data_IF_826391870076
#
_entry.id   IF_826391870076
#
_cell.length_a   1.000
_cell.length_b   1.000
_cell.length_c   1.000
_cell.angle_alpha   90.00
_cell.angle_beta   90.00
_cell.angle_gamma   90.00
#
_symmetry.space_group_name_H-M   'P 1'
#
loop_
_entity.id
_entity.type
_entity.pdbx_description
1 polymer ?
#
# COMPACT_ATOMS: atom_id res chain seq x y z
N UNK A 1 39.78 93.52 -32.62
CA UNK A 1 39.51 92.05 -33.52
C UNK A 1 38.22 92.24 -33.81
N UNK A 2 37.49 92.34 -35.22
CA UNK A 2 35.77 92.46 -35.40
C UNK A 2 36.27 91.28 -36.07
N UNK A 3 35.24 90.35 -35.53
CA UNK A 3 35.01 89.12 -36.20
C UNK A 3 34.23 89.49 -36.97
N UNK A 4 34.27 89.31 -38.43
CA UNK A 4 33.23 89.37 -39.74
C UNK A 4 31.48 88.33 -39.57
N UNK A 5 30.44 89.14 -39.18
CA UNK A 5 29.46 88.72 -38.91
C UNK A 5 28.99 87.59 -39.90
N UNK A 6 29.53 87.99 -40.61
CA UNK A 6 28.92 87.13 -42.21
C UNK A 6 30.07 85.85 -42.39
N UNK A 7 31.57 85.70 -41.72
CA UNK A 7 31.85 84.78 -41.47
C UNK A 7 31.94 83.82 -40.60
N UNK A 8 31.26 83.83 -39.17
CA UNK A 8 30.48 83.58 -38.36
C UNK A 8 29.56 82.29 -38.54
N UNK A 9 28.21 83.74 -39.31
CA UNK A 9 27.24 82.74 -39.72
C UNK A 9 27.59 81.57 -40.59
N UNK A 10 28.08 82.23 -41.77
CA UNK A 10 28.53 81.10 -42.63
C UNK A 10 29.21 79.89 -41.90
N UNK A 11 30.17 79.97 -41.00
CA UNK A 11 30.69 78.88 -40.52
C UNK A 11 29.99 78.13 -39.59
N UNK A 12 28.70 78.62 -39.02
CA UNK A 12 27.90 78.05 -37.71
C UNK A 12 26.70 77.27 -38.97
N UNK A 13 26.48 78.04 -40.35
CA UNK A 13 25.57 77.29 -41.37
C UNK A 13 26.03 76.15 -41.85
N UNK A 14 27.36 76.22 -42.19
CA UNK A 14 28.14 74.63 -42.60
C UNK A 14 28.29 73.75 -41.46
N UNK A 15 28.92 74.10 -40.38
CA UNK A 15 28.87 73.03 -39.24
C UNK A 15 27.16 72.51 -39.12
N UNK A 16 26.90 73.20 -39.17
CA UNK A 16 25.02 72.74 -38.80
C UNK A 16 24.56 72.18 -39.67
N UNK A 17 24.91 72.56 -40.68
CA UNK A 17 24.18 71.63 -41.49
C UNK A 17 24.92 69.80 -41.91
N UNK A 18 26.48 70.22 -41.57
CA UNK A 18 27.62 69.22 -40.96
C UNK A 18 26.96 68.02 -40.50
N UNK A 19 26.66 68.78 -38.87
CA UNK A 19 25.75 67.97 -37.93
C UNK A 19 24.30 66.75 -38.50
N UNK A 20 23.73 68.14 -38.81
CA UNK A 20 22.35 67.38 -39.40
C UNK A 20 22.09 66.69 -40.66
N UNK A 21 23.10 66.68 -41.41
CA UNK A 21 23.40 65.79 -42.29
C UNK A 21 23.94 64.32 -42.22
N UNK A 22 24.96 64.34 -41.04
CA UNK A 22 25.59 63.46 -40.21
C UNK A 22 24.14 62.41 -39.44
N UNK A 23 23.24 63.21 -38.74
CA UNK A 23 22.06 62.80 -38.57
C UNK A 23 21.29 62.60 -39.22
N UNK A 24 20.91 62.59 -40.80
CA UNK A 24 20.42 62.70 -41.41
C UNK A 24 20.55 61.03 -42.82
N UNK A 25 22.27 61.21 -42.27
CA UNK A 25 22.42 59.56 -43.20
C UNK A 25 22.87 58.62 -42.31
N UNK A 26 23.04 59.20 -40.75
CA UNK A 26 22.84 58.36 -39.74
C UNK A 26 21.18 57.98 -39.25
N UNK A 27 20.79 58.24 -40.07
CA UNK A 27 19.01 57.72 -39.92
C UNK A 27 18.63 56.30 -39.91
N UNK A 28 19.31 55.10 -39.42
CA UNK A 28 18.47 54.31 -39.15
C UNK A 28 17.99 53.17 -40.22
N UNK A 29 19.02 52.67 -40.56
CA UNK A 29 18.10 51.16 -41.65
C UNK A 29 18.12 50.34 -40.44
N UNK A 30 17.04 50.59 -39.67
CA UNK A 30 15.42 49.70 -39.02
C UNK A 30 15.85 48.63 -39.87
N UNK A 31 16.23 47.73 -40.20
CA UNK A 31 15.59 46.55 -40.50
C UNK A 31 14.01 46.64 -39.76
N UNK A 32 12.88 46.65 -40.51
CA UNK A 32 11.78 46.33 -39.93
C UNK A 32 11.27 44.65 -39.38
N UNK A 33 12.20 43.79 -39.65
CA UNK A 33 12.50 42.98 -38.97
C UNK A 33 12.71 43.13 -37.76
N UNK A 34 11.40 42.72 -36.45
CA UNK A 34 11.69 42.38 -35.37
C UNK A 34 13.43 41.84 -35.23
N UNK A 35 13.87 41.89 -34.02
CA UNK A 35 14.79 41.70 -33.94
C UNK A 35 14.40 40.03 -34.01
N UNK A 36 15.29 39.00 -34.55
CA UNK A 36 15.27 37.19 -34.34
C UNK A 36 15.30 37.28 -32.47
N UNK A 37 14.58 37.38 -31.84
CA UNK A 37 14.56 37.05 -30.42
C UNK A 37 14.73 35.65 -30.61
N UNK A 38 15.99 34.78 -30.35
CA UNK A 38 15.54 33.30 -29.41
C UNK A 38 14.31 33.06 -29.16
N UNK A 39 13.73 32.07 -29.84
CA UNK A 39 12.03 31.40 -29.34
C UNK A 39 12.71 31.10 -27.97
N UNK A 40 11.60 31.91 -27.09
CA UNK A 40 12.07 31.51 -25.11
C UNK A 40 11.55 29.96 -25.21
N UNK A 41 13.18 29.73 -24.29
CA UNK A 41 13.20 28.21 -23.84
C UNK A 41 11.99 28.00 -23.55
N UNK A 42 10.74 27.59 -23.77
CA UNK A 42 9.55 27.44 -23.23
C UNK A 42 9.50 25.75 -22.93
N UNK A 43 10.36 25.17 -22.69
CA UNK A 43 10.82 23.86 -22.82
C UNK A 43 10.25 23.06 -21.33
N UNK A 44 10.28 24.15 -20.16
CA UNK A 44 9.77 24.55 -18.85
C UNK A 44 8.45 24.88 -18.89
N UNK A 45 7.52 24.96 -19.89
CA UNK A 45 6.09 25.36 -20.03
C UNK A 45 5.39 24.47 -21.08
N UNK A 46 6.32 23.26 -20.68
CA UNK A 46 5.20 22.18 -22.41
C UNK A 46 5.28 20.79 -21.01
N UNK A 47 4.19 20.70 -20.04
CA UNK A 47 4.22 19.81 -19.28
C UNK A 47 4.30 18.56 -19.78
N UNK A 48 3.73 18.26 -21.00
CA UNK A 48 4.63 17.08 -21.14
C UNK A 48 5.78 16.45 -21.35
N UNK A 49 6.93 17.58 -21.25
CA UNK A 49 8.25 17.28 -20.98
C UNK A 49 9.11 17.10 -20.03
N UNK A 50 7.96 17.23 -18.58
CA UNK A 50 8.07 17.65 -17.58
C UNK A 50 7.12 16.34 -16.74
N UNK A 51 6.30 15.62 -17.49
CA UNK A 51 5.86 14.55 -16.57
C UNK A 51 6.62 13.19 -16.62
N UNK A 52 7.01 12.38 -15.94
CA UNK A 52 7.57 11.60 -15.52
C UNK A 52 6.87 10.39 -16.06
N UNK A 53 7.92 9.08 -16.51
CA UNK A 53 6.65 8.12 -17.39
C UNK A 53 6.59 7.58 -16.58
N UNK A 54 5.08 7.17 -16.68
CA UNK A 54 4.05 6.14 -15.52
C UNK A 54 3.78 5.02 -16.09
N UNK A 55 3.41 3.81 -15.35
CA UNK A 55 2.85 3.01 -15.71
C UNK A 55 1.36 3.21 -16.89
N UNK A 56 0.66 2.44 -17.30
CA UNK A 56 -0.66 2.23 -17.85
C UNK A 56 -1.41 2.46 -16.84
N UNK A 57 -2.61 3.46 -17.06
CA UNK A 57 -3.59 3.50 -16.24
C UNK A 57 -4.81 3.09 -16.84
N UNK A 58 -6.00 2.16 -16.20
CA UNK A 58 -6.93 1.78 -16.61
C UNK A 58 -6.78 0.64 -16.53
N UNK A 59 -8.17 -0.53 -15.63
CA UNK A 59 -8.14 -1.42 -15.61
C UNK A 59 -9.20 -1.88 -14.57
N UNK A 60 -10.15 -2.57 -15.53
CA UNK A 60 -11.29 -3.22 -14.39
C UNK A 60 -10.87 -4.49 -13.69
N UNK A 61 -11.46 -4.40 -12.35
CA UNK A 61 -11.20 -5.63 -11.54
C UNK A 61 -12.12 -6.82 -12.06
N UNK A 62 -11.57 -7.62 -12.66
CA UNK A 62 -12.86 -8.66 -13.15
C UNK A 62 -12.21 -10.09 -12.44
N UNK A 63 -13.32 -10.92 -12.26
CA UNK A 63 -13.40 -11.92 -10.97
C UNK A 63 -13.30 -13.61 -12.26
N UNK A 64 -12.62 -14.48 -12.96
CA UNK A 64 -13.14 -15.44 -13.27
C UNK A 64 -13.37 -16.77 -12.44
N UNK A 65 -14.17 -16.72 -10.93
CA UNK A 65 -14.41 -17.38 -10.55
C UNK A 65 -16.11 -17.49 -10.87
N UNK A 66 -16.45 -18.53 -10.32
CA UNK A 66 -18.11 -18.96 -10.59
C UNK A 66 -18.51 -19.79 -9.27
N UNK A 67 -17.75 -19.55 -8.48
CA UNK A 67 -18.14 -20.30 -7.44
C UNK A 67 -19.56 -19.94 -7.17
N UNK A 68 -20.32 -20.82 -5.64
CA UNK A 68 -21.02 -20.34 -5.57
C UNK A 68 -21.13 -18.98 -4.20
N UNK A 69 -22.00 -18.27 -3.72
CA UNK A 69 -21.90 -17.38 -2.64
C UNK A 69 -21.06 -17.63 -1.26
N UNK A 70 -20.53 -17.18 -1.27
CA UNK A 70 -19.23 -17.53 -0.38
C UNK A 70 -19.12 -16.14 0.93
N UNK A 71 -18.84 -16.27 1.85
CA UNK A 71 -18.81 -15.43 2.82
C UNK A 71 -17.21 -15.21 3.68
N UNK A 72 -16.71 -13.68 3.09
CA UNK A 72 -15.29 -13.22 3.16
C UNK A 72 -15.17 -12.07 4.32
N UNK A 73 -14.60 -12.40 4.97
CA UNK A 73 -14.43 -11.91 6.37
C UNK A 73 -13.42 -10.44 6.32
N UNK A 74 -13.63 -9.42 6.46
CA UNK A 74 -12.43 -8.43 6.01
C UNK A 74 -12.43 -7.73 7.63
N UNK A 75 -11.05 -7.55 8.10
CA UNK A 75 -10.38 -6.88 8.95
C UNK A 75 -10.51 -5.36 8.36
N UNK A 76 -10.72 -4.23 9.49
CA UNK A 76 -10.48 -2.94 9.23
C UNK A 76 -9.05 -2.07 10.62
N UNK A 77 -8.86 -3.46 10.95
CA UNK A 77 -7.53 -2.87 11.65
C UNK A 77 -8.63 -2.21 13.21
N UNK A 78 -7.42 -1.46 14.29
CA UNK A 78 -8.03 -0.92 15.43
C UNK A 78 -8.51 0.63 14.27
N UNK A 79 -9.41 1.03 14.04
CA UNK A 79 -9.44 2.19 13.45
C UNK A 79 -10.11 2.74 14.60
N UNK A 80 -8.75 3.69 14.69
CA UNK A 80 -8.78 5.23 15.16
C UNK A 80 -10.36 6.00 14.10
N UNK A 81 -11.33 6.05 14.69
CA UNK A 81 -12.39 6.89 13.96
C UNK A 81 -11.93 8.60 13.83
N UNK A 82 -10.57 8.63 13.20
CA UNK A 82 -10.37 9.99 12.41
C UNK A 82 -10.96 10.68 11.14
N UNK A 83 -12.00 11.37 11.78
CA UNK A 83 -12.32 12.38 10.94
C UNK A 83 -11.12 13.15 10.67
N UNK A 84 -10.72 13.33 9.54
CA UNK A 84 -9.63 14.54 9.19
C UNK A 84 -8.48 13.58 8.66
N UNK A 85 -7.79 13.63 7.39
CA UNK A 85 -6.91 13.11 6.71
C UNK A 85 -5.30 13.36 7.43
N UNK A 86 -4.90 11.99 7.81
CA UNK A 86 -3.56 12.37 7.95
C UNK A 86 -3.13 12.28 6.74
N UNK A 87 -2.03 13.15 6.66
CA UNK A 87 -0.72 13.23 5.92
C UNK A 87 -0.09 12.17 6.04
N UNK A 88 0.42 11.47 4.85
CA UNK A 88 1.62 10.76 4.77
C UNK A 88 2.91 11.09 5.29
N UNK A 89 3.02 10.49 7.04
CA UNK A 89 4.05 10.30 7.31
C UNK A 89 4.96 9.77 6.68
N UNK A 90 6.17 9.85 6.01
CA UNK A 90 7.07 9.92 5.60
C UNK A 90 8.37 9.61 6.90
N UNK A 91 8.63 8.61 6.68
CA UNK A 91 9.73 7.81 8.07
C UNK A 91 10.57 9.48 8.47
N UNK A 92 10.17 9.80 8.89
CA UNK A 92 11.62 10.68 9.85
C UNK A 92 11.45 10.66 11.42
N UNK A 93 12.13 9.38 11.67
CA UNK A 93 12.38 9.53 13.36
C UNK A 93 12.68 10.71 14.56
N UNK A 94 11.47 10.39 15.28
CA UNK A 94 12.09 11.01 16.35
C UNK A 94 11.04 10.31 17.57
N UNK A 95 10.66 8.98 17.99
CA UNK A 95 9.85 8.41 18.92
C UNK A 95 10.21 6.73 18.94
N UNK A 96 10.82 6.06 20.40
CA UNK A 96 10.69 5.37 20.87
C UNK A 96 10.18 3.91 20.88
N UNK A 97 9.42 4.25 19.59
CA UNK A 97 8.00 3.32 19.06
C UNK A 97 8.46 3.22 17.67
N UNK A 98 8.62 2.24 17.09
CA UNK A 98 8.57 2.64 15.75
C UNK A 98 6.79 2.73 14.85
N UNK A 99 6.26 3.51 15.18
CA UNK A 99 4.99 4.38 14.37
C UNK A 99 4.95 3.32 13.15
N UNK A 100 3.57 2.28 12.88
CA UNK A 100 3.38 2.29 11.58
C UNK A 100 3.25 2.76 10.38
N UNK A 101 4.28 2.60 9.63
CA UNK A 101 4.19 3.51 8.35
C UNK A 101 3.31 3.20 7.61
N UNK A 102 2.19 3.62 8.25
CA UNK A 102 0.78 3.41 7.65
C UNK A 102 0.43 4.79 6.38
N UNK A 103 1.48 4.23 5.07
CA UNK A 103 0.73 5.13 3.96
C UNK A 103 -0.47 5.66 3.52
N UNK A 104 -1.70 4.69 4.39
CA UNK A 104 -2.54 5.53 4.44
C UNK A 104 -3.52 5.44 3.54
N UNK A 105 -4.53 4.48 3.79
CA UNK A 105 -5.76 4.78 2.91
C UNK A 105 -6.56 6.13 2.90
N UNK A 106 -6.68 7.32 2.08
CA UNK A 106 -7.46 8.02 2.34
C UNK A 106 -8.66 7.98 2.63
N UNK A 107 -9.51 7.48 3.63
CA UNK A 107 -10.44 6.96 3.97
C UNK A 107 -10.99 5.87 4.73
N UNK A 108 -9.25 5.16 5.27
CA UNK A 108 -9.87 4.43 6.14
C UNK A 108 -9.75 2.76 5.63
N UNK A 109 -9.52 1.61 5.66
CA UNK A 109 -9.63 0.50 5.19
C UNK A 109 -10.71 0.15 4.73
N UNK A 110 -11.87 0.44 5.11
CA UNK A 110 -12.95 -0.06 4.05
C UNK A 110 -12.51 0.73 2.75
N UNK A 111 -12.34 2.21 2.87
CA UNK A 111 -12.23 2.64 1.29
C UNK A 111 -11.00 1.62 0.16
N UNK A 112 -9.90 1.31 1.41
CA UNK A 112 -8.61 0.87 1.18
C UNK A 112 -8.72 -0.87 0.06
N UNK A 113 -9.54 -1.15 0.58
CA UNK A 113 -10.36 -2.80 0.39
C UNK A 113 -11.45 -2.74 -0.63
N UNK A 114 -12.01 -1.14 -0.84
CA UNK A 114 -13.08 -0.98 -1.77
C UNK A 114 -13.19 -2.05 -3.48
N UNK A 115 -11.62 -1.78 -4.51
CA UNK A 115 -11.97 -2.57 -5.46
C UNK A 115 -12.13 -4.01 -4.95
N UNK A 116 -11.32 -4.63 -3.94
CA UNK A 116 -11.23 -5.95 -3.86
C UNK A 116 -12.83 -6.46 -3.74
N UNK A 117 -13.35 -5.68 -2.66
CA UNK A 117 -14.55 -6.21 -2.10
C UNK A 117 -15.72 -5.40 -3.15
N UNK A 118 -15.87 -4.60 -3.59
CA UNK A 118 -16.45 -4.25 -5.00
C UNK A 118 -16.25 -5.77 -6.06
N UNK A 119 -15.23 -6.03 -6.59
CA UNK A 119 -15.34 -7.49 -7.16
C UNK A 119 -16.09 -8.82 -6.81
N UNK A 120 -15.62 -9.13 -5.32
CA UNK A 120 -16.27 -9.50 -5.05
C UNK A 120 -17.92 -9.50 -4.54
N UNK A 121 -18.61 -8.75 -4.22
CA UNK A 121 -20.08 -8.47 -4.34
C UNK A 121 -20.41 -8.23 -5.37
N UNK A 122 -19.61 -7.96 -6.76
CA UNK A 122 -20.70 -7.63 -7.80
C UNK A 122 -20.19 -9.63 -8.53
N UNK A 123 -19.80 -10.22 -7.95
CA UNK A 123 -20.04 -11.67 -8.15
C UNK A 123 -20.37 -12.34 -7.24
N UNK A 124 -21.40 -12.27 -6.20
CA UNK A 124 -22.06 -12.82 -5.29
C UNK A 124 -22.11 -13.11 -4.63
N UNK A 125 -20.38 -12.81 -4.01
CA UNK A 125 -19.99 -13.15 -2.36
C UNK A 125 -20.41 -12.21 -1.44
N UNK A 126 -21.00 -12.82 -0.48
CA UNK A 126 -20.90 -12.23 0.97
C UNK A 126 -19.76 -11.28 1.38
N UNK A 127 -19.30 -10.25 1.53
CA UNK A 127 -18.61 -9.21 2.63
C UNK A 127 -19.00 -8.69 3.83
N UNK A 128 -18.48 -9.23 5.01
CA UNK A 128 -18.56 -9.12 6.72
C UNK A 128 -17.55 -8.08 6.68
N UNK A 129 -17.45 -6.99 7.38
CA UNK A 129 -16.71 -6.08 7.81
C UNK A 129 -16.29 -6.43 9.65
N UNK A 130 -15.14 -6.88 10.11
CA UNK A 130 -14.53 -6.73 11.31
C UNK A 130 -14.03 -5.42 11.77
N UNK A 131 -14.32 -4.84 12.83
CA UNK A 131 -13.80 -3.87 13.35
C UNK A 131 -12.82 -3.85 15.06
N UNK A 132 -12.45 -5.26 15.69
CA UNK A 132 -12.83 -5.98 16.77
C UNK A 132 -13.08 -5.50 17.75
N UNK A 133 -13.10 -4.55 18.77
CA UNK A 133 -14.23 -4.29 19.82
C UNK A 133 -15.43 -3.87 19.49
N UNK A 134 -15.27 -2.93 18.17
CA UNK A 134 -16.56 -2.25 17.88
C UNK A 134 -17.64 -3.15 16.59
N UNK A 135 -17.16 -4.16 16.80
CA UNK A 135 -18.18 -5.27 15.97
C UNK A 135 -18.95 -5.73 17.16
N UNK A 136 -20.27 -6.04 16.44
CA UNK A 136 -21.01 -6.89 17.65
C UNK A 136 -21.00 -8.41 17.81
N UNK A 137 -19.95 -9.01 16.92
CA UNK A 137 -19.94 -10.37 17.12
C UNK A 137 -18.36 -10.51 16.99
N UNK A 138 -18.01 -11.72 17.83
CA UNK A 138 -16.54 -11.81 18.17
C UNK A 138 -15.53 -12.64 16.65
N UNK A 139 -14.53 -12.20 16.52
CA UNK A 139 -13.88 -12.85 15.24
C UNK A 139 -14.41 -14.15 15.09
N UNK A 140 -14.38 -15.14 16.20
CA UNK A 140 -13.83 -16.72 15.90
C UNK A 140 -15.44 -17.19 15.37
N UNK A 141 -16.20 -16.44 16.01
CA UNK A 141 -18.28 -16.61 15.84
C UNK A 141 -17.99 -16.40 13.97
N UNK A 142 -17.54 -15.23 13.75
CA UNK A 142 -17.70 -14.31 12.45
C UNK A 142 -16.99 -15.66 10.91
N UNK A 143 -15.81 -15.99 11.80
CA UNK A 143 -14.86 -17.04 11.01
C UNK A 143 -15.68 -18.48 10.66
N UNK A 144 -16.54 -18.88 11.87
CA UNK A 144 -16.88 -20.08 12.17
C UNK A 144 -18.05 -20.17 10.67
N UNK A 145 -18.33 -19.30 10.29
CA UNK A 145 -19.68 -19.03 9.01
C UNK A 145 -18.53 -18.83 7.79
N UNK A 146 -17.63 -18.19 7.11
CA UNK A 146 -16.32 -17.90 6.48
C UNK A 146 -16.07 -18.51 6.34
N UNK A 147 -15.76 -18.26 4.54
CA UNK A 147 -15.06 -19.25 3.69
C UNK A 147 -13.47 -18.71 3.63
N UNK A 148 -13.57 -16.83 3.88
CA UNK A 148 -12.20 -16.45 3.56
C UNK A 148 -12.00 -15.67 4.51
N UNK A 149 -10.91 -14.88 4.82
CA UNK A 149 -10.22 -13.58 5.69
C UNK A 149 -9.43 -12.78 5.01
N UNK A 150 -9.62 -11.60 5.04
CA UNK A 150 -8.60 -10.35 4.83
C UNK A 150 -8.54 -9.45 5.57
N UNK A 151 -6.80 -9.24 5.84
CA UNK A 151 -6.62 -8.47 6.76
C UNK A 151 -5.59 -7.30 6.29
N UNK A 152 -5.36 -5.74 6.32
CA UNK A 152 -4.33 -4.86 6.09
C UNK A 152 -3.60 -5.09 6.87
N UNK A 153 -3.58 -5.28 8.26
CA UNK A 153 -3.09 -4.29 9.32
C UNK A 153 -3.02 -5.93 10.31
N UNK A 154 -2.16 -6.88 10.31
CA UNK A 154 -2.36 -8.19 10.83
C UNK A 154 -1.88 -7.90 12.81
N UNK A 155 -1.10 -6.68 12.16
CA UNK A 155 -0.75 -6.10 13.72
C UNK A 155 -1.78 -5.27 14.68
N UNK A 156 -3.34 -5.21 13.91
CA UNK A 156 -4.11 -4.56 14.88
C UNK A 156 -4.79 -5.66 15.50
N UNK A 157 -4.53 -6.81 15.13
CA UNK A 157 -5.12 -8.21 15.79
C UNK A 157 -4.64 -7.91 17.06
N UNK A 158 -6.41 -8.26 18.51
CA UNK A 158 -5.91 -8.77 19.37
C UNK A 158 -5.03 -10.26 19.47
N UNK A 159 -4.40 -10.63 20.49
CA UNK A 159 -3.76 -11.82 20.28
C UNK A 159 -4.99 -13.26 20.51
N UNK A 160 -5.95 -12.87 20.97
CA UNK A 160 -7.08 -14.22 20.44
C UNK A 160 -7.44 -13.87 18.86
N UNK A 161 -7.99 -12.93 18.64
CA UNK A 161 -8.28 -12.70 17.54
C UNK A 161 -7.41 -13.51 16.18
N UNK A 162 -5.67 -13.03 16.96
CA UNK A 162 -5.11 -13.53 15.88
C UNK A 162 -4.57 -15.36 15.93
N UNK A 163 -5.12 -15.60 17.20
CA UNK A 163 -5.03 -17.20 17.30
C UNK A 163 -6.08 -18.05 16.34
N UNK A 164 -7.40 -17.02 16.56
CA UNK A 164 -9.10 -17.49 15.53
C UNK A 164 -8.46 -17.61 14.33
N UNK A 165 -7.25 -16.39 13.79
CA UNK A 165 -7.38 -16.32 12.23
C UNK A 165 -5.98 -17.37 11.78
N UNK A 166 -5.09 -17.82 12.94
CA UNK A 166 -4.36 -19.18 12.75
C UNK A 166 -4.97 -20.05 12.43
N UNK A 167 -5.85 -20.85 13.70
CA UNK A 167 -6.64 -21.82 13.25
C UNK A 167 -7.52 -22.30 12.31
N UNK A 168 -7.76 -20.29 11.43
CA UNK A 168 -8.70 -20.58 10.75
C UNK A 168 -7.80 -21.43 9.21
N UNK A 169 -6.84 -20.26 9.28
CA UNK A 169 -5.72 -20.58 7.90
C UNK A 169 -5.49 -22.38 8.28
N UNK A 170 -4.83 -22.90 9.56
CA UNK A 170 -4.81 -24.44 9.69
C UNK A 170 -6.00 -25.27 9.10
N UNK A 171 -7.30 -25.06 9.52
CA UNK A 171 -8.12 -25.71 8.67
C UNK A 171 -8.10 -25.25 7.21
N UNK A 172 -7.97 -24.74 6.26
CA UNK A 172 -8.02 -24.38 5.05
C UNK A 172 -8.31 -22.60 4.51
N UNK A 173 -8.51 -22.30 5.71
CA UNK A 173 -9.86 -21.07 5.25
C UNK A 173 -8.42 -20.24 4.60
N UNK A 174 -9.00 -19.55 3.34
CA UNK A 174 -8.20 -18.92 2.66
C UNK A 174 -8.36 -17.25 3.01
N UNK A 175 -6.96 -16.89 3.38
CA UNK A 175 -6.48 -15.87 3.76
C UNK A 175 -5.94 -14.69 3.20
N UNK A 176 -6.02 -13.84 3.23
CA UNK A 176 -4.98 -12.97 2.45
C UNK A 176 -4.62 -11.71 3.75
N UNK A 177 -3.12 -11.72 4.01
CA UNK A 177 -2.80 -10.47 4.78
C UNK A 177 -1.70 -9.95 3.79
N UNK A 178 -2.14 -8.40 3.72
CA UNK A 178 -1.43 -7.30 3.46
C UNK A 178 -0.97 -6.44 4.62
N UNK A 179 0.48 -6.64 5.07
CA UNK A 179 0.75 -5.57 5.60
C UNK A 179 2.09 -4.61 5.06
N UNK A 180 1.66 -3.07 5.62
CA UNK A 180 2.91 -1.94 5.01
C UNK A 180 4.06 -2.00 5.38
N UNK A 181 5.17 -1.18 5.02
CA UNK A 181 6.37 -1.36 5.70
C UNK A 181 6.13 -0.63 7.37
N UNK A 182 6.75 -0.74 8.07
CA UNK A 182 6.58 -1.31 9.66
C UNK A 182 6.27 -2.24 10.62
N UNK A 183 5.24 -2.65 9.46
CA UNK A 183 4.38 -3.88 10.08
C UNK A 183 5.66 -5.53 10.38
N UNK A 184 6.38 -5.81 9.79
CA UNK A 184 7.19 -6.90 10.02
C UNK A 184 7.07 -7.48 10.77
N UNK A 185 7.50 -7.09 11.63
CA UNK A 185 7.27 -7.66 13.70
C UNK A 185 6.23 -8.89 13.55
N UNK A 186 4.79 -7.67 13.29
CA UNK A 186 3.80 -8.34 13.85
C UNK A 186 3.31 -9.15 12.25
N UNK A 187 3.94 -8.91 11.51
CA UNK A 187 3.48 -10.06 10.06
C UNK A 187 4.36 -11.51 10.43
N UNK A 188 5.83 -11.22 10.59
CA UNK A 188 6.59 -12.73 11.03
C UNK A 188 5.64 -13.09 12.85
N UNK A 189 4.92 -12.32 13.36
CA UNK A 189 4.88 -13.01 14.80
C UNK A 189 3.51 -13.74 13.84
N UNK A 190 2.84 -13.43 13.19
CA UNK A 190 1.81 -14.37 12.33
C UNK A 190 1.81 -15.47 11.32
N UNK A 191 3.11 -14.88 10.57
CA UNK A 191 3.27 -15.69 9.27
C UNK A 191 3.98 -16.90 9.72
N UNK A 192 4.64 -16.90 11.00
CA UNK A 192 5.92 -17.38 11.34
C UNK A 192 5.68 -19.44 11.42
N UNK A 193 4.39 -19.59 12.32
CA UNK A 193 3.30 -20.95 11.72
C UNK A 193 3.34 -21.67 10.96
N UNK A 194 3.51 -20.77 9.43
CA UNK A 194 3.02 -20.63 8.00
C UNK A 194 4.06 -20.90 7.50
N UNK A 195 5.40 -20.76 8.05
CA UNK A 195 6.59 -21.01 7.62
C UNK A 195 6.99 -18.92 6.20
N UNK A 196 5.94 -18.06 6.85
CA UNK A 196 6.40 -17.02 6.05
C UNK A 196 7.05 -16.03 6.86
N UNK A 197 7.78 -14.85 6.82
CA UNK A 197 8.06 -13.92 7.66
C UNK A 197 8.23 -12.42 6.53
N UNK A 198 8.40 -11.31 7.63
CA UNK A 198 8.52 -10.31 7.04
C UNK A 198 9.59 -9.74 7.47
N UNK A 199 10.48 -9.15 6.54
CA UNK A 199 11.68 -8.17 6.96
C UNK A 199 11.72 -6.73 7.03
N UNK A 200 12.44 -5.86 8.04
CA UNK A 200 12.44 -4.77 8.17
C UNK A 200 12.74 -3.79 7.03
N UNK A 201 11.69 -2.40 7.39
CA UNK A 201 12.23 -1.52 6.28
C UNK A 201 11.10 -1.85 5.17
N UNK A 202 11.59 -0.74 3.80
CA UNK A 202 10.88 -1.03 2.06
C UNK A 202 11.85 -1.30 1.94
N UNK A 203 11.44 -1.54 0.53
CA UNK A 203 11.85 -1.48 -1.19
C UNK A 203 11.76 -0.21 -1.60
N UNK A 204 12.91 -0.07 -2.11
CA UNK A 204 12.66 1.38 -3.11
C UNK A 204 13.94 1.03 -4.34
N UNK A 205 13.06 1.46 -5.43
CA UNK A 205 14.26 1.46 -6.84
C UNK A 205 14.22 2.83 -7.72
N UNK A 206 15.42 3.40 -7.84
CA UNK A 206 15.61 4.80 -8.39
C UNK A 206 15.41 4.54 -10.05
N UNK A 207 15.43 3.41 -10.25
CA UNK A 207 15.37 3.15 -12.62
C UNK A 207 14.12 2.81 -12.44
N UNK A 208 13.44 1.42 -11.75
CA UNK A 208 12.38 0.62 -11.93
C UNK A 208 11.11 0.94 -11.51
N UNK A 209 10.77 1.95 -11.97
CA UNK A 209 9.37 2.86 -10.67
C UNK A 209 8.80 3.70 -11.30
N UNK A 210 7.22 3.20 -10.96
CA UNK A 210 6.02 4.54 -11.26
C UNK A 210 6.33 5.71 -11.30
N UNK A 211 7.27 6.26 -11.42
CA UNK A 211 7.40 8.13 -11.46
C UNK A 211 8.02 8.76 -9.68
N UNK A 212 8.21 7.79 -8.71
CA UNK A 212 8.43 7.69 -7.85
C UNK A 212 9.07 5.96 -7.07
N UNK A 213 10.10 6.53 -6.70
CA UNK A 213 11.03 5.78 -5.95
C UNK A 213 10.33 5.05 -4.95
N UNK A 214 9.53 4.94 -4.72
CA UNK A 214 8.75 3.95 -3.38
C UNK A 214 7.53 3.31 -4.12
N UNK A 215 7.21 3.83 -5.49
CA UNK A 215 6.33 3.23 -6.27
C UNK A 215 6.88 2.27 -6.93
N UNK A 216 7.71 0.95 -6.52
CA UNK A 216 8.33 0.03 -7.18
C UNK A 216 7.59 -0.94 -8.24
N UNK A 217 8.25 -1.65 -9.52
CA UNK A 217 7.79 -2.22 -10.34
C UNK A 217 7.99 -3.79 -9.94
N UNK A 218 6.89 -4.47 -9.48
CA UNK A 218 7.22 -5.85 -9.62
C UNK A 218 6.36 -6.85 -10.29
N UNK A 219 7.20 -7.89 -10.33
CA UNK A 219 7.09 -8.54 -11.12
C UNK A 219 7.08 -10.44 -10.66
N UNK A 220 5.99 -11.21 -11.41
CA UNK A 220 6.10 -12.67 -10.98
C UNK A 220 7.18 -13.49 -11.03
N UNK A 221 7.62 -14.11 -9.97
CA UNK A 221 9.22 -14.46 -10.07
C UNK A 221 8.36 -16.29 -10.85
N UNK A 222 7.25 -16.60 -11.10
CA UNK A 222 6.59 -17.79 -12.00
C UNK A 222 5.04 -17.84 -11.94
N UNK A 223 4.50 -18.99 -13.16
CA UNK A 223 3.50 -18.99 -13.02
C UNK A 223 2.78 -19.25 -11.64
N UNK A 224 1.11 -19.10 -11.21
CA UNK A 224 0.68 -19.49 -10.18
C UNK A 224 -1.09 -18.49 -10.27
N UNK A 225 -1.77 -19.17 -9.78
CA UNK A 225 -3.48 -18.37 -9.79
C UNK A 225 -2.98 -17.25 -9.40
N UNK A 226 -2.47 -16.37 -8.45
CA UNK A 226 -2.09 -15.32 -8.51
C UNK A 226 -1.90 -14.13 -9.49
N UNK A 227 -1.13 -15.04 -10.22
CA UNK A 227 0.26 -14.22 -11.02
C UNK A 227 -0.33 -14.69 -12.45
N UNK A 228 -1.50 -15.71 -12.87
CA UNK A 228 -1.92 -15.36 -14.26
C UNK A 228 -2.57 -14.28 -14.26
N UNK A 229 -2.02 -13.88 -16.08
CA UNK A 229 -2.40 -12.63 -16.40
C UNK A 229 -1.48 -11.41 -16.12
N UNK A 230 -0.79 -11.72 -14.89
CA UNK A 230 -0.23 -10.58 -14.42
C UNK A 230 1.01 -10.60 -15.40
N UNK A 231 1.35 -9.31 -15.40
CA UNK A 231 3.02 -9.33 -16.53
C UNK A 231 3.53 -8.17 -15.13
N UNK A 232 3.18 -7.12 -14.85
CA UNK A 232 3.46 -6.15 -13.62
C UNK A 232 2.91 -5.57 -13.13
N UNK A 233 3.06 -5.28 -12.34
CA UNK A 233 2.23 -4.72 -10.66
C UNK A 233 3.35 -3.56 -10.41
N UNK A 234 2.15 -2.70 -9.70
CA UNK A 234 2.64 -1.25 -8.56
C UNK A 234 2.50 -1.37 -7.41
N UNK A 235 3.60 -1.59 -6.18
CA UNK A 235 3.40 -1.36 -4.78
C UNK A 235 3.78 -0.13 -4.60
N UNK A 236 3.31 0.72 -4.11
CA UNK A 236 3.58 2.12 -3.36
C UNK A 236 4.45 2.25 -2.11
N UNK A 237 4.70 1.00 -1.60
CA UNK A 237 5.84 1.24 -0.46
C UNK A 237 5.93 -0.36 0.12
N UNK A 238 6.69 -1.43 -0.75
CA UNK A 238 6.56 -3.02 -0.23
C UNK A 238 7.36 -3.04 0.35
N UNK A 239 7.09 -3.67 1.49
CA UNK A 239 8.01 -4.37 2.30
C UNK A 239 8.19 -6.01 2.21
N UNK A 240 9.52 -6.15 2.50
CA UNK A 240 10.17 -7.62 1.97
C UNK A 240 9.04 -8.58 2.95
N UNK A 241 8.80 -9.57 2.04
CA UNK A 241 7.91 -10.82 2.32
C UNK A 241 8.58 -11.94 1.88
N UNK A 242 8.89 -13.04 2.54
CA UNK A 242 9.89 -14.43 2.60
C UNK A 242 8.65 -15.88 3.05
N UNK A 243 9.26 -16.78 2.49
CA UNK A 243 9.06 -18.30 2.96
C UNK A 243 10.31 -18.92 2.76
N UNK A 244 10.37 -19.53 4.53
CA UNK A 244 11.47 -20.60 4.67
C UNK A 244 11.86 -21.12 3.58
N UNK A 245 10.70 -21.95 3.08
CA UNK A 245 11.31 -23.25 1.97
C UNK A 245 10.47 -23.22 0.54
N UNK A 246 10.42 -21.88 -0.08
CA UNK A 246 9.99 -21.56 -1.62
C UNK A 246 10.70 -20.10 -1.89
N UNK A 247 10.34 -20.04 -3.41
CA UNK A 247 10.73 -18.87 -3.58
C UNK A 247 9.60 -17.60 -3.66
N UNK A 248 9.58 -16.77 -3.30
CA UNK A 248 8.86 -15.58 -3.41
C UNK A 248 7.90 -15.83 -4.88
N UNK A 249 6.42 -15.44 -4.49
CA UNK A 249 5.70 -15.31 -5.95
C UNK A 249 5.60 -14.34 -6.82
N UNK A 250 6.15 -12.91 -5.98
CA UNK A 250 6.35 -11.53 -6.62
C UNK A 250 7.41 -11.30 -5.93
N UNK A 251 8.44 -10.38 -7.04
CA UNK A 251 9.84 -9.76 -6.71
C UNK A 251 9.71 -8.39 -7.49
N UNK A 252 10.53 -7.48 -6.58
CA UNK A 252 10.95 -6.53 -7.07
C UNK A 252 12.38 -7.07 -8.44
N UNK A 253 12.84 -6.05 -8.82
CA UNK A 253 13.50 -5.81 -10.17
C UNK A 253 15.48 -6.10 -9.16
N UNK A 254 16.19 -6.34 -9.85
CA UNK A 254 17.62 -6.62 -9.01
C UNK A 254 18.28 -5.08 -8.74
N UNK A 255 17.56 -4.44 -9.23
CA UNK A 255 18.19 -2.86 -9.09
C UNK A 255 17.50 -2.20 -8.00
N UNK A 256 16.52 -3.02 -7.21
CA UNK A 256 16.06 -2.41 -6.03
C UNK A 256 16.81 -2.31 -4.74
N UNK A 257 16.19 -1.55 -4.09
CA UNK A 257 17.28 -1.57 -2.68
C UNK A 257 16.39 -1.23 -1.38
N UNK A 258 17.33 -2.77 -0.58
CA UNK A 258 16.58 -2.15 1.17
C UNK A 258 16.95 -1.29 1.91
N UNK A 259 16.15 -0.39 2.64
CA UNK A 259 16.26 0.52 3.12
C UNK A 259 16.66 0.80 4.17
N UNK A 260 16.87 -0.68 4.83
CA UNK A 260 17.84 -1.02 6.07
C UNK A 260 19.03 -1.31 5.60
N UNK A 261 19.59 -1.93 4.80
CA UNK A 261 21.17 -2.48 4.28
C UNK A 261 21.64 -1.23 3.38
N UNK A 262 20.61 -0.88 2.28
CA UNK A 262 20.73 -0.26 1.05
C UNK A 262 21.80 -1.31 0.34
N UNK A 263 21.42 -2.46 0.46
CA UNK A 263 21.83 -3.56 -0.58
C UNK A 263 20.83 -3.77 -1.76
N UNK A 264 21.54 -3.65 -3.19
CA UNK A 264 20.67 -3.64 -4.04
C UNK A 264 20.82 -5.29 -4.44
N UNK A 265 19.40 -5.67 -5.21
CA UNK A 265 18.90 -6.98 -5.43
C UNK A 265 17.26 -7.02 -5.63
N UNK A 266 16.76 -7.88 -6.16
CA UNK A 266 15.38 -8.56 -5.95
C UNK A 266 14.87 -8.99 -4.65
N UNK A 267 13.90 -8.69 -3.98
CA UNK A 267 13.36 -8.89 -3.08
C UNK A 267 12.02 -9.33 -3.46
N UNK A 268 11.88 -9.97 -2.43
CA UNK A 268 10.11 -10.97 -2.58
C UNK A 268 9.35 -9.79 -2.39
N UNK A 269 8.27 -9.29 -2.11
CA UNK A 269 7.07 -8.81 -1.93
C UNK A 269 5.62 -9.18 -2.28
N UNK A 270 5.54 -10.42 -2.44
CA UNK A 270 4.74 -11.81 -2.02
C UNK A 270 4.79 -12.97 -2.28
N UNK A 271 4.25 -13.38 -1.22
CA UNK A 271 4.31 -15.64 -0.86
C UNK A 271 3.01 -15.43 -0.73
N UNK A 272 3.15 -16.97 -1.03
CA UNK A 272 1.67 -17.93 -1.57
C UNK A 272 2.21 -19.26 -0.24
N UNK A 273 1.60 -19.36 1.19
CA UNK A 273 1.34 -20.71 1.47
C UNK A 273 0.14 -21.46 1.33
N UNK A 274 -0.02 -22.29 0.44
CA UNK A 274 -1.44 -22.97 0.52
C UNK A 274 -2.41 -22.16 1.07
N UNK A 275 -2.91 -22.03 1.76
CA UNK A 275 -3.98 -21.27 2.21
C UNK A 275 -4.15 -19.64 2.75
N UNK A 276 -3.02 -19.33 2.70
CA UNK A 276 -2.22 -18.20 3.46
C UNK A 276 -1.45 -17.61 1.63
N UNK A 277 -2.08 -15.98 1.66
CA UNK A 277 -1.22 -15.37 1.01
C UNK A 277 -0.91 -14.33 1.64
N UNK A 278 0.56 -13.53 1.56
CA UNK A 278 0.90 -12.54 1.92
C UNK A 278 1.49 -12.08 1.08
N UNK A 279 0.92 -10.63 1.35
CA UNK A 279 1.87 -9.17 0.29
C UNK A 279 1.97 -8.36 0.85
N UNK A 280 3.44 -7.61 1.03
CA UNK A 280 4.02 -6.91 1.60
C UNK A 280 3.59 -5.31 1.23
N UNK A 281 2.72 -4.91 0.60
CA UNK A 281 1.66 -3.81 0.79
C UNK A 281 0.30 -3.71 0.44
N UNK A 282 -0.35 -2.91 0.95
CA UNK A 282 -1.68 -3.02 1.12
C UNK A 282 -2.19 -1.79 0.09
N UNK A 283 -1.67 -1.06 -0.15
CA UNK A 283 -2.02 0.06 -1.01
C UNK A 283 -2.31 0.14 -2.53
N UNK A 284 -2.11 -1.14 -3.03
CA UNK A 284 -1.99 -1.96 -4.75
C UNK A 284 -3.88 -2.44 -4.42
N UNK A 285 -4.44 -2.05 -3.66
CA UNK A 285 -6.18 -2.29 -3.15
C UNK A 285 -6.39 -1.49 -3.44
N UNK A 286 -5.91 -0.33 -2.79
CA UNK A 286 -6.76 1.40 -2.77
C UNK A 286 -7.04 1.56 -4.19
N UNK A 287 -8.74 2.05 -4.30
CA UNK A 287 -8.93 2.58 -5.45
C UNK A 287 -8.45 4.09 -6.69
N UNK A 288 -7.28 4.12 -5.73
CA UNK A 288 -6.18 5.35 -6.57
C UNK A 288 -4.96 4.14 -7.29
N UNK A 289 -4.85 2.84 -6.87
CA UNK A 289 -3.51 2.46 -7.03
C UNK A 289 -3.79 0.89 -7.79
N UNK A 290 -6.05 0.60 -7.49
CA UNK A 290 -6.11 -0.39 -8.31
C UNK A 290 -5.99 -0.63 -10.01
N UNK A 291 -5.88 0.50 -10.61
CA UNK A 291 -6.19 0.63 -11.89
C UNK A 291 -4.71 0.74 -12.47
N UNK A 292 -3.43 1.00 -11.69
CA UNK A 292 -2.00 0.76 -12.16
C UNK A 292 -1.69 0.06 -12.54
N UNK A 293 -0.54 -0.35 -13.86
CA UNK A 293 -0.34 -1.46 -14.58
C UNK A 293 -1.44 -2.92 -14.15
N UNK A 294 -0.93 -3.94 -14.02
CA UNK A 294 -1.79 -5.00 -13.90
C UNK A 294 -2.43 -5.23 -12.26
N UNK A 295 -2.48 -4.28 -11.63
CA UNK A 295 -2.93 -4.31 -10.17
C UNK A 295 -4.21 -4.84 -9.97
N UNK A 296 -5.34 -4.44 -11.10
CA UNK A 296 -6.79 -4.91 -11.27
C UNK A 296 -6.68 -6.59 -11.53
N UNK A 297 -5.65 -7.29 -12.36
CA UNK A 297 -5.63 -8.42 -12.63
C UNK A 297 -4.83 -9.03 -11.37
N UNK A 298 -4.20 -8.45 -10.77
CA UNK A 298 -4.00 -9.29 -9.41
C UNK A 298 -4.75 -9.33 -8.19
N UNK A 299 -5.64 -8.41 -8.11
CA UNK A 299 -6.70 -8.13 -7.39
C UNK A 299 -7.99 -9.18 -7.60
N UNK A 300 -8.25 -8.84 -8.52
CA UNK A 300 -9.00 -10.50 -9.69
C UNK A 300 -8.46 -11.88 -8.88
N UNK A 301 -7.70 -11.90 -9.34
CA UNK A 301 -6.71 -13.33 -9.12
C UNK A 301 -6.56 -13.33 -7.57
N UNK A 302 -6.26 -12.84 -6.29
CA UNK A 302 -6.75 -12.69 -5.02
C UNK A 302 -7.92 -13.00 -4.85
N UNK A 303 -9.17 -12.39 -5.31
CA UNK A 303 -10.54 -12.18 -4.92
C UNK A 303 -11.04 -14.26 -5.83
N UNK A 304 -10.58 -14.42 -6.84
CA UNK A 304 -10.25 -15.68 -6.89
C UNK A 304 -10.09 -16.95 -5.95
N UNK A 305 -8.78 -16.56 -5.83
CA UNK A 305 -7.85 -16.89 -4.43
C UNK A 305 -8.77 -17.19 -3.46
N UNK A 306 -9.14 -16.12 -2.92
CA UNK A 306 -10.29 -16.03 -1.36
C UNK A 306 -11.51 -17.22 -1.80
N UNK A 307 -12.57 -16.84 -2.66
CA UNK A 307 -13.21 -17.58 -3.46
C UNK A 307 -13.06 -19.28 -3.32
N UNK A 308 -12.17 -19.72 -3.91
CA UNK A 308 -11.67 -20.78 -4.46
C UNK A 308 -10.95 -21.91 -3.35
N UNK A 309 -11.74 -22.51 -2.84
CA UNK A 309 -10.95 -23.14 -1.63
C UNK A 309 -12.22 -24.13 -0.87
N UNK A 310 -11.55 -25.03 -0.05
CA UNK A 310 -12.97 -25.99 0.64
C UNK A 310 -12.92 -25.04 1.98
N UNK A 311 -14.31 -24.96 2.02
CA UNK A 311 -15.15 -24.31 3.05
C UNK A 311 -14.32 -24.91 4.63
N UNK A 312 -13.62 -23.97 5.47
CA UNK A 312 -12.98 -24.39 6.46
C UNK A 312 -13.97 -25.36 7.84
N UNK A 313 -13.66 -26.67 8.27
CA UNK A 313 -14.02 -27.03 9.15
C UNK A 313 -13.44 -26.58 10.26
N UNK A 314 -13.72 -25.16 11.01
CA UNK A 314 -13.13 -24.66 12.17
C UNK A 314 -14.43 -24.68 13.05
N UNK A 315 -14.08 -25.43 14.23
CA UNK A 315 -15.29 -24.78 15.41
C UNK A 315 -13.79 -24.08 16.39
N UNK A 316 -14.23 -22.68 17.00
CA UNK A 316 -13.34 -22.26 18.14
C UNK A 316 -13.92 -22.48 19.46
N UNK A 317 -15.20 -23.51 19.30
CA UNK A 317 -15.77 -24.07 21.38
C UNK A 317 -17.20 -23.08 21.14
N UNK A 318 -17.54 -23.13 22.21
CA UNK A 318 -18.36 -22.29 23.43
C UNK A 318 -17.35 -20.79 23.35
N UNK A 319 -17.91 -20.07 22.66
CA UNK A 319 -17.53 -18.32 23.19
C UNK A 319 -17.41 -18.40 25.12
N UNK A 320 -16.23 -18.68 25.43
CA UNK A 320 -15.70 -18.13 26.45
C UNK A 320 -15.92 -16.65 27.23
N UNK A 321 -17.29 -16.43 27.40
CA UNK A 321 -17.59 -14.94 27.62
C UNK A 321 -16.59 -14.16 28.22
N UNK A 322 -16.42 -13.05 28.88
CA UNK A 322 -15.90 -12.13 29.98
C UNK A 322 -15.81 -12.52 31.14
N UNK A 323 -14.95 -13.09 31.67
CA UNK A 323 -14.94 -13.65 32.76
C UNK A 323 -13.95 -14.69 33.12
N UNK A 324 -13.38 -15.78 32.30
CA UNK A 324 -12.87 -17.05 32.71
C UNK A 324 -11.53 -16.97 32.62
N UNK A 325 -10.73 -15.96 33.35
CA UNK A 325 -9.34 -16.29 33.82
C UNK A 325 -9.34 -17.44 35.03
N UNK A 326 -8.66 -18.29 34.45
CA UNK A 326 -8.70 -18.80 35.68
C UNK A 326 -7.13 -18.95 35.48
N UNK A 327 -6.52 -18.16 37.30
CA UNK A 327 -5.17 -18.05 36.99
C UNK A 327 -4.33 -19.68 37.14
N UNK A 328 -3.42 -19.88 36.90
CA UNK A 328 -2.58 -20.69 36.93
C UNK A 328 -1.67 -20.89 38.12
N UNK A 329 -2.62 -21.49 38.93
CA UNK A 329 -1.85 -21.95 40.31
C UNK A 329 -3.29 -22.05 41.39
N UNK A 330 -4.02 -22.60 40.83
CA UNK A 330 -5.49 -23.41 42.10
C UNK A 330 -5.15 -24.79 42.77
N UNK A 331 -4.34 -24.74 43.61
CA UNK A 331 -4.24 -25.66 44.56
C UNK A 331 -5.24 -26.79 44.78
N UNK A 332 -5.25 -28.10 44.49
CA UNK A 332 -6.54 -28.60 44.55
C UNK A 332 -7.20 -28.47 46.35
N UNK A 333 -8.51 -28.31 46.29
CA UNK A 333 -9.15 -28.44 48.27
C UNK A 333 -8.98 -30.01 48.37
N UNK A 334 -8.48 -29.92 49.45
CA UNK A 334 -8.18 -31.29 50.17
C UNK A 334 -9.62 -32.08 50.38
N UNK A 335 -9.71 -33.15 50.21
CA UNK A 335 -11.11 -34.14 50.57
C UNK A 335 -12.03 -33.37 51.97
N UNK A 336 -12.93 -33.46 52.12
CA UNK A 336 -13.45 -33.48 52.82
C UNK A 336 -13.91 -34.33 54.02
N UNK A 337 -13.80 -33.72 55.51
CA UNK A 337 -13.79 -35.24 56.28
C UNK A 337 -15.05 -35.76 56.18
N UNK A 338 -15.10 -37.24 56.61
CA UNK A 338 -16.95 -37.72 56.69
C UNK A 338 -17.34 -37.70 57.97
N UNK A 339 -18.92 -37.26 57.53
CA UNK A 339 -19.66 -37.04 58.71
C UNK A 339 -19.61 -38.01 60.07
N UNK A 340 -19.88 -37.05 61.01
CA UNK A 340 -19.74 -38.51 62.01
C UNK A 340 -21.27 -38.69 62.58
N UNK A 341 -21.22 -40.74 62.30
CA UNK A 341 -22.06 -41.12 62.52
C UNK A 341 -22.75 -40.95 63.61
N UNK A 342 -23.93 -40.87 63.63
CA UNK A 342 -25.43 -40.42 64.76
C UNK A 342 -25.16 -41.36 65.48
N UNK A 343 -25.54 -41.37 67.17
CA UNK A 343 -26.08 -42.00 68.41
C UNK A 343 -27.05 -42.88 67.85
N UNK A 344 -27.24 -44.03 67.54
CA UNK A 344 -28.70 -44.79 67.93
C UNK A 344 -28.76 -45.18 69.37
N UNK A 345 -29.31 -44.95 70.09
CA UNK A 345 -29.91 -45.48 71.35
C UNK A 345 -30.48 -46.55 71.45
N UNK A 346 -30.06 -47.60 72.08
CA UNK A 346 -31.11 -48.53 73.06
C UNK A 346 -30.58 -48.36 74.17
#
# INVERSE_FOLDING_TARGET
MSVDLRTTVGAFALVFLAVVGVAAVGGVVLDDAPPETDAVADDHWQLDAVEPETVSEGGEVEMESSEPSNTVVVHLGSGGAGLGGGTSILPIEDGDSPADADIGSVGGVRRGVAPLTAALVENGHEVRFYGGIASREPLPSMLSDADAFVTTSPGALSATDADAVETFVEAGGRTLVASDPGGAGALTDFGSPFGVYGEAGYVYDMENNDANYLSVLVEPTGPGALTEGVEQVVFRGAAPVGTADGPATLATAETSRLSTTREAGAYGVAVRSDSLTVVGDSSFLEPENAGRADNGVLIGNVADFLVTGETPDVSFGPATGPGGAVPPGGATPPPEPPEPSGNATA
#
